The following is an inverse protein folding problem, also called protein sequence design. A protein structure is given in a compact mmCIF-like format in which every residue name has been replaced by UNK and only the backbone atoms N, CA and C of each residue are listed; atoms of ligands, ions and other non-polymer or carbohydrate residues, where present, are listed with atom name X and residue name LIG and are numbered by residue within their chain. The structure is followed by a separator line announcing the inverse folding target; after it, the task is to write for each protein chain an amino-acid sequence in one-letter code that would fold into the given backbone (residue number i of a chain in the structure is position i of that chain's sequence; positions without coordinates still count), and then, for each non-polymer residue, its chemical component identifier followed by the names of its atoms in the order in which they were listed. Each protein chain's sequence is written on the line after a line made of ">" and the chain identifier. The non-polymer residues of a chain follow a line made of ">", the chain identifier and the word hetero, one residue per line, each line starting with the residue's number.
data_IF_038161006326
#
_entry.id   IF_038161006326
#
_cell.length_a   1.000
_cell.length_b   1.000
_cell.length_c   1.000
_cell.angle_alpha   90.00
_cell.angle_beta   90.00
_cell.angle_gamma   90.00
#
_symmetry.space_group_name_H-M   'P 1'
#
loop_
_entity.id
_entity.type
_entity.pdbx_description
1 polymer ?
#
# COMPACT_ATOMS: atom_id res chain seq x y z
N UNK A 1 11.00 -0.74 35.34
CA UNK A 1 11.11 -1.49 34.34
C UNK A 1 10.89 -0.66 33.02
N UNK A 2 11.34 -0.90 32.40
CA UNK A 2 11.01 -0.72 30.61
C UNK A 2 10.62 -1.16 29.98
N UNK A 3 9.45 -1.27 28.72
CA UNK A 3 9.15 -2.03 28.10
C UNK A 3 9.42 -3.40 26.95
N UNK A 4 9.64 -4.11 27.83
CA UNK A 4 10.83 -5.20 26.66
C UNK A 4 10.08 -5.63 25.72
N UNK A 5 9.02 -5.86 25.39
CA UNK A 5 7.81 -6.72 24.17
C UNK A 5 8.17 -5.75 23.09
N UNK A 6 7.92 -4.33 23.51
CA UNK A 6 7.63 -3.52 21.91
C UNK A 6 8.83 -3.30 21.64
N UNK A 7 9.82 -3.16 22.44
CA UNK A 7 11.38 -2.66 21.84
C UNK A 7 12.00 -4.24 21.18
N UNK A 8 11.75 -5.32 21.90
CA UNK A 8 11.75 -6.39 20.78
C UNK A 8 10.79 -6.62 20.00
N UNK A 9 9.88 -6.43 19.55
CA UNK A 9 8.80 -6.62 18.36
C UNK A 9 9.37 -5.35 17.39
N UNK A 10 9.57 -4.12 17.81
CA UNK A 10 10.25 -3.03 16.67
C UNK A 10 11.19 -3.60 16.11
N UNK A 11 12.40 -4.46 17.26
CA UNK A 11 13.61 -4.94 16.69
C UNK A 11 13.66 -5.52 15.58
N UNK A 12 12.54 -7.21 15.97
CA UNK A 12 12.13 -7.66 14.93
C UNK A 12 11.63 -7.28 13.73
N UNK A 13 10.84 -6.11 13.68
CA UNK A 13 10.09 -5.80 12.60
C UNK A 13 11.03 -4.74 11.41
N UNK A 14 11.56 -4.71 12.32
CA UNK A 14 13.20 -3.73 11.85
C UNK A 14 13.83 -3.95 10.96
N UNK A 15 14.59 -5.72 11.22
CA UNK A 15 15.08 -6.62 10.96
C UNK A 15 14.68 -7.22 9.66
N UNK A 16 13.39 -7.40 9.48
CA UNK A 16 12.41 -8.26 8.45
C UNK A 16 11.78 -7.28 7.32
N UNK A 17 11.97 -6.01 7.73
CA UNK A 17 11.20 -5.10 7.01
C UNK A 17 11.38 -5.10 5.10
N UNK A 18 12.33 -5.05 5.25
CA UNK A 18 13.38 -5.62 3.26
C UNK A 18 12.78 -6.95 2.75
N UNK A 19 12.37 -7.65 3.68
CA UNK A 19 12.11 -9.06 3.32
C UNK A 19 10.45 -9.28 3.47
N UNK A 20 9.91 -8.56 4.34
CA UNK A 20 8.69 -8.88 4.24
C UNK A 20 7.72 -7.79 2.83
N UNK A 21 8.37 -6.77 2.66
CA UNK A 21 8.41 -5.59 1.47
C UNK A 21 7.75 -6.59 0.27
N UNK A 22 8.98 -7.78 0.19
CA UNK A 22 8.97 -8.18 -1.18
C UNK A 22 8.22 -9.81 -0.91
N UNK A 23 7.08 -9.54 0.04
CA UNK A 23 6.67 -10.69 0.41
C UNK A 23 5.16 -10.19 0.28
N UNK A 24 4.44 -9.10 -0.15
CA UNK A 24 3.15 -8.59 0.04
C UNK A 24 1.94 -9.96 -0.18
N UNK A 25 0.34 -9.41 -0.10
CA UNK A 25 -0.19 -10.16 -0.21
C UNK A 25 -1.25 -9.63 -1.29
N UNK A 26 -1.90 -10.49 -2.59
CA UNK A 26 -2.45 -10.12 -3.42
C UNK A 26 -3.95 -10.17 -2.98
N UNK A 27 -4.78 -9.41 -3.32
CA UNK A 27 -6.08 -9.55 -2.88
C UNK A 27 -7.10 -9.70 -4.52
N UNK A 28 -7.77 -10.63 -4.66
CA UNK A 28 -8.60 -10.53 -5.67
C UNK A 28 -10.21 -10.76 -5.67
N UNK A 29 -10.79 -10.29 -6.68
CA UNK A 29 -12.16 -10.23 -6.57
C UNK A 29 -12.45 -10.62 -7.88
N UNK A 30 -13.13 -11.59 -7.91
CA UNK A 30 -13.35 -12.85 -9.16
C UNK A 30 -14.38 -13.28 -9.03
N UNK A 31 -15.52 -13.22 -10.46
CA UNK A 31 -16.45 -13.40 -10.66
C UNK A 31 -16.37 -14.99 -11.43
N UNK A 32 -17.11 -15.86 -10.84
CA UNK A 32 -16.46 -17.12 -11.65
C UNK A 32 -17.57 -18.28 -11.29
N UNK A 33 -18.38 -18.73 -12.07
CA UNK A 33 -19.07 -20.29 -12.59
C UNK A 33 -18.79 -21.70 -11.93
N UNK A 34 -17.12 -21.75 -12.01
CA UNK A 34 -16.81 -23.02 -11.40
C UNK A 34 -16.09 -22.96 -9.28
N UNK A 35 -16.43 -22.02 -8.84
CA UNK A 35 -15.60 -21.46 -8.02
C UNK A 35 -16.43 -22.33 -6.85
N UNK A 36 -16.04 -23.69 -5.96
CA UNK A 36 -17.02 -23.72 -5.12
C UNK A 36 -16.92 -22.71 -3.66
N UNK A 37 -15.93 -22.43 -3.30
CA UNK A 37 -16.10 -21.54 -2.12
C UNK A 37 -16.40 -20.05 -2.24
N UNK A 38 -16.56 -19.40 -1.85
CA UNK A 38 -16.56 -17.93 -1.16
C UNK A 38 -14.97 -17.41 -1.32
N UNK A 39 -14.08 -17.77 -0.38
CA UNK A 39 -13.29 -17.32 -0.26
C UNK A 39 -11.96 -18.43 -0.71
N UNK A 40 -11.09 -17.80 -0.91
CA UNK A 40 -9.40 -18.67 -0.80
C UNK A 40 -8.53 -18.25 -0.68
N UNK A 41 -7.54 -18.65 -0.23
CA UNK A 41 -6.45 -18.41 0.65
C UNK A 41 -5.50 -19.48 0.54
N UNK A 42 -4.49 -19.10 -0.87
CA UNK A 42 -3.34 -19.45 -1.65
C UNK A 42 -2.07 -19.08 -1.30
N UNK A 43 -1.28 -20.01 -0.92
CA UNK A 43 0.40 -19.66 -0.57
C UNK A 43 1.14 -19.89 -2.27
N UNK A 44 0.27 -20.50 -3.17
CA UNK A 44 1.07 -21.61 -4.12
C UNK A 44 -0.11 -21.58 -5.00
N UNK A 45 0.77 -21.42 -6.50
CA UNK A 45 -0.19 -21.58 -7.49
C UNK A 45 -1.06 -23.60 -7.41
N UNK A 46 -0.03 -24.08 -6.98
CA UNK A 46 0.45 -25.76 -7.17
C UNK A 46 -1.38 -25.93 -6.14
N UNK A 47 -1.79 -24.85 -4.99
CA UNK A 47 -2.56 -25.15 -3.86
C UNK A 47 -3.94 -25.31 -4.80
N UNK A 48 -3.85 -25.14 -5.68
CA UNK A 48 -5.64 -25.03 -6.55
C UNK A 48 -5.19 -25.89 -7.93
N UNK A 49 -6.25 -26.31 -7.95
CA UNK A 49 -6.24 -27.09 -9.91
C UNK A 49 -6.88 -25.98 -10.91
N UNK A 50 -6.49 -26.87 -11.94
CA UNK A 50 -6.90 -25.65 -13.20
C UNK A 50 -8.30 -25.74 -13.22
N UNK A 51 -8.92 -26.91 -12.74
CA UNK A 51 -10.29 -26.49 -12.95
C UNK A 51 -11.25 -26.30 -11.86
N UNK A 52 -10.57 -25.87 -10.62
CA UNK A 52 -11.24 -24.99 -9.37
C UNK A 52 -11.45 -23.48 -10.22
N UNK A 53 -11.48 -22.53 -11.18
CA UNK A 53 -12.12 -21.64 -11.54
C UNK A 53 -12.42 -21.45 -12.88
N UNK A 54 -12.68 -20.78 -13.93
CA UNK A 54 -12.82 -20.86 -14.85
C UNK A 54 -10.99 -20.79 -15.57
N UNK A 55 -11.07 -21.19 -16.91
CA UNK A 55 -9.88 -21.13 -17.32
C UNK A 55 -9.20 -19.69 -17.31
N UNK A 56 -10.17 -18.68 -17.49
CA UNK A 56 -9.93 -17.13 -17.82
C UNK A 56 -9.23 -16.85 -16.15
N UNK A 57 -10.13 -17.32 -15.01
CA UNK A 57 -9.81 -16.98 -13.73
C UNK A 57 -8.69 -17.60 -13.01
N UNK A 58 -8.17 -18.51 -13.66
CA UNK A 58 -7.22 -19.21 -13.00
C UNK A 58 -6.01 -18.70 -14.15
N UNK A 59 -6.08 -18.18 -15.28
CA UNK A 59 -5.00 -17.51 -15.61
C UNK A 59 -4.77 -15.78 -14.98
N UNK A 60 -5.76 -15.18 -14.32
CA UNK A 60 -5.83 -14.51 -13.66
C UNK A 60 -5.32 -14.52 -12.41
N UNK A 61 -4.81 -15.25 -11.60
CA UNK A 61 -4.38 -16.08 -10.50
C UNK A 61 -3.12 -16.65 -11.02
N UNK A 62 -2.77 -17.19 -12.05
CA UNK A 62 -1.03 -17.16 -12.06
C UNK A 62 -0.33 -16.20 -12.67
N UNK A 63 -1.36 -15.51 -13.37
CA UNK A 63 -0.53 -13.64 -14.12
C UNK A 63 -0.43 -12.76 -12.46
N UNK A 64 -0.76 -13.04 -10.90
CA UNK A 64 -0.80 -12.05 -9.70
C UNK A 64 0.85 -12.92 -9.14
N UNK A 65 0.49 -14.60 -9.32
CA UNK A 65 1.71 -15.43 -8.70
C UNK A 65 2.87 -15.23 -9.76
N UNK A 66 2.79 -14.67 -11.14
CA UNK A 66 4.29 -14.32 -11.70
C UNK A 66 4.64 -13.45 -10.79
N UNK A 67 3.87 -12.46 -9.88
CA UNK A 67 4.87 -11.27 -9.65
C UNK A 67 5.11 -11.82 -8.26
N UNK A 68 5.10 -12.73 -8.21
CA UNK A 68 5.90 -12.84 -6.87
C UNK A 68 5.20 -12.83 -5.44
N UNK A 69 3.84 -12.46 -5.04
CA UNK A 69 3.56 -12.32 -3.80
C UNK A 69 3.72 -13.59 -2.80
N UNK A 70 3.49 -13.22 -1.20
CA UNK A 70 3.94 -14.34 -0.50
C UNK A 70 2.32 -15.28 -0.53
N UNK A 71 1.36 -14.62 -0.71
CA UNK A 71 0.05 -15.00 -1.02
C UNK A 71 -1.06 -14.43 -1.69
N UNK A 72 -2.14 -15.04 -2.48
CA UNK A 72 -3.37 -14.68 -3.21
C UNK A 72 -3.93 -14.75 -2.54
N UNK A 73 -5.09 -13.93 -1.86
CA UNK A 73 -6.64 -13.99 -0.86
C UNK A 73 -7.55 -13.89 -2.37
N UNK A 74 -8.65 -14.38 -2.59
CA UNK A 74 -9.68 -14.69 -3.61
C UNK A 74 -11.03 -14.42 -3.15
N UNK A 75 -11.93 -13.34 -3.04
CA UNK A 75 -13.26 -13.16 -3.14
C UNK A 75 -14.18 -13.45 -4.49
N UNK A 76 -14.58 -14.79 -4.29
CA UNK A 76 -15.59 -14.70 -5.39
C UNK A 76 -16.94 -14.42 -5.15
N UNK A 77 -17.02 -13.72 -6.32
CA UNK A 77 -18.76 -13.49 -6.62
C UNK A 77 -18.81 -14.56 -7.26
N UNK A 78 -19.89 -15.16 -7.51
CA UNK A 78 -20.53 -16.45 -7.99
C UNK A 78 -20.97 -15.97 -9.10
N UNK A 79 -21.42 -16.12 -10.53
CA UNK A 79 -22.11 -15.85 -11.81
C UNK A 79 -22.99 -16.36 -11.92
N UNK A 80 -23.61 -17.53 -10.98
CA UNK A 80 -24.69 -18.15 -10.98
C UNK A 80 -25.92 -17.38 -10.49
N UNK A 81 -27.20 -17.84 -11.59
CA UNK A 81 -28.31 -16.95 -11.52
C UNK A 81 -28.85 -17.04 -10.08
N UNK A 82 -28.49 -17.35 -9.38
CA UNK A 82 -29.07 -17.87 -7.65
C UNK A 82 -27.80 -17.09 -6.76
N UNK A 83 -26.89 -16.61 -7.36
CA UNK A 83 -25.80 -15.73 -6.50
C UNK A 83 -26.27 -14.52 -6.18
N UNK A 84 -26.52 -14.04 -5.32
CA UNK A 84 -27.20 -12.63 -4.32
C UNK A 84 -26.04 -11.98 -4.37
N UNK A 85 -24.71 -12.62 -4.46
CA UNK A 85 -23.30 -12.14 -3.46
C UNK A 85 -22.85 -10.70 -4.38
N UNK A 86 -22.86 -9.42 -4.14
CA UNK A 86 -22.42 -8.31 -4.87
C UNK A 86 -21.07 -8.18 -4.04
N UNK A 87 -20.40 -7.00 -4.94
CA UNK A 87 -19.14 -6.41 -5.19
C UNK A 87 -18.91 -5.52 -3.67
N UNK A 88 -20.21 -5.55 -2.93
CA UNK A 88 -19.92 -4.52 -1.67
C UNK A 88 -19.75 -5.76 -0.55
N UNK A 89 -20.64 -6.95 -0.81
CA UNK A 89 -20.14 -8.32 0.43
C UNK A 89 -18.90 -8.73 -0.20
N UNK A 90 -18.05 -8.85 -0.99
CA UNK A 90 -16.80 -9.86 -1.42
C UNK A 90 -15.87 -8.43 -0.95
N UNK A 91 -16.28 -6.86 -1.37
CA UNK A 91 -15.21 -6.06 -0.65
C UNK A 91 -15.39 -5.96 1.39
N UNK A 92 -16.14 -6.58 1.44
CA UNK A 92 -16.79 -6.37 2.82
C UNK A 92 -16.28 -7.52 3.81
N UNK A 93 -16.09 -8.71 2.78
CA UNK A 93 -15.55 -10.06 3.33
C UNK A 93 -13.77 -9.75 3.37
N UNK A 94 -13.10 -9.23 2.75
CA UNK A 94 -11.73 -8.51 2.15
C UNK A 94 -11.38 -8.21 3.36
N UNK A 95 -11.85 -7.48 4.49
CA UNK A 95 -11.82 -6.73 5.58
C UNK A 95 -11.42 -7.45 6.60
N UNK A 96 -11.92 -8.96 6.77
CA UNK A 96 -11.47 -9.61 7.77
C UNK A 96 -10.26 -10.43 7.50
N UNK A 97 -9.25 -9.99 5.97
CA UNK A 97 -8.14 -10.37 5.77
C UNK A 97 -6.99 -9.28 5.67
N UNK A 98 -5.58 -9.39 5.82
CA UNK A 98 -4.70 -8.87 6.00
C UNK A 98 -4.12 -8.91 4.35
N UNK A 99 -4.49 -7.78 3.50
CA UNK A 99 -3.88 -8.02 2.37
C UNK A 99 -3.15 -6.35 1.81
N UNK A 100 -2.51 -6.40 0.95
CA UNK A 100 -1.26 -4.90 0.32
C UNK A 100 -1.79 -4.92 -0.80
N UNK A 101 -2.48 -5.15 -1.82
CA UNK A 101 -2.63 -4.65 -3.26
C UNK A 101 -4.37 -5.72 -3.59
N UNK A 102 -5.16 -4.69 -4.12
CA UNK A 102 -6.43 -4.88 -4.65
C UNK A 102 -6.64 -5.24 -6.17
N UNK A 103 -7.15 -6.33 -6.92
CA UNK A 103 -7.31 -5.97 -8.56
C UNK A 103 -8.54 -6.37 -8.64
N UNK A 104 -9.29 -6.38 -9.63
CA UNK A 104 -10.85 -7.04 -9.61
C UNK A 104 -10.60 -6.63 -11.39
N UNK A 105 -10.17 -7.85 -11.82
CA UNK A 105 -9.65 -8.19 -13.54
C UNK A 105 -11.29 -7.66 -14.64
N UNK A 106 -12.18 -7.69 -14.11
CA UNK A 106 -13.48 -7.23 -14.05
C UNK A 106 -13.94 -6.36 -14.34
N UNK A 107 -13.35 -5.32 -13.71
CA UNK A 107 -14.27 -3.88 -12.89
C UNK A 107 -13.91 -3.14 -14.70
N UNK A 108 -14.35 -2.67 -15.30
CA UNK A 108 -14.52 -1.74 -16.58
C UNK A 108 -15.86 -0.19 -16.03
N UNK A 109 -16.67 -0.25 -15.72
CA UNK A 109 -17.40 0.70 -15.45
C UNK A 109 -16.70 1.57 -14.47
N UNK A 110 -16.93 3.15 -14.66
CA UNK A 110 -16.76 4.40 -13.57
C UNK A 110 -17.19 4.37 -12.27
N UNK A 111 -18.62 3.63 -12.38
CA UNK A 111 -19.40 3.73 -10.98
C UNK A 111 -18.66 2.73 -10.06
N UNK A 112 -18.30 1.34 -10.19
CA UNK A 112 -17.64 0.42 -9.79
C UNK A 112 -16.43 0.89 -9.25
N UNK A 113 -15.51 1.56 -10.30
CA UNK A 113 -14.08 2.21 -10.02
C UNK A 113 -14.27 3.16 -8.74
N UNK A 114 -14.85 4.14 -8.79
CA UNK A 114 -15.34 4.86 -7.93
C UNK A 114 -15.49 4.28 -6.47
N UNK A 115 -16.57 3.59 -6.49
CA UNK A 115 -17.02 2.47 -5.57
C UNK A 115 -15.81 2.34 -4.61
N UNK A 116 -14.72 1.93 -5.11
CA UNK A 116 -12.99 0.76 -5.02
C UNK A 116 -12.66 2.07 -4.41
N UNK A 117 -12.26 3.02 -5.05
CA UNK A 117 -11.71 3.96 -4.87
C UNK A 117 -12.41 4.43 -3.52
N UNK A 118 -13.64 5.14 -3.19
CA UNK A 118 -13.82 5.62 -2.26
C UNK A 118 -13.76 4.31 -0.85
N UNK A 119 -14.24 3.41 -0.92
CA UNK A 119 -13.85 1.82 -0.05
C UNK A 119 -12.35 1.71 -0.16
N UNK A 120 -11.20 2.08 -0.51
CA UNK A 120 -10.16 2.17 -0.39
C UNK A 120 -9.78 3.30 0.83
N UNK A 121 -10.26 4.63 0.54
CA UNK A 121 -10.35 5.74 1.20
C UNK A 121 -10.95 5.74 2.81
N UNK A 122 -12.12 4.60 2.57
CA UNK A 122 -12.50 4.71 4.03
C UNK A 122 -12.00 3.89 4.86
N UNK A 123 -11.13 2.35 4.34
CA UNK A 123 -10.44 1.61 5.45
C UNK A 123 -9.20 2.34 5.54
N UNK A 124 -8.54 3.03 4.79
CA UNK A 124 -7.42 3.90 4.86
C UNK A 124 -7.79 4.91 6.54
N UNK A 125 -8.89 5.48 6.17
CA UNK A 125 -9.22 6.48 7.54
C UNK A 125 -9.33 5.59 8.93
N UNK A 126 -10.25 4.59 8.23
CA UNK A 126 -10.29 3.29 9.66
C UNK A 126 -8.99 2.72 10.08
N UNK A 127 -7.77 2.84 9.62
CA UNK A 127 -6.39 2.83 9.75
C UNK A 127 -5.95 1.10 8.89
N UNK A 128 -7.12 0.72 8.34
CA UNK A 128 -6.84 -0.62 7.64
C UNK A 128 -5.77 -0.27 5.98
N UNK A 129 -4.73 -0.04 6.22
CA UNK A 129 -3.70 -0.14 4.87
C UNK A 129 -3.94 -0.64 3.84
N UNK A 130 -4.73 -0.26 2.70
CA UNK A 130 -4.93 -1.03 1.67
C UNK A 130 -4.43 -0.21 0.45
N UNK A 131 -4.39 -0.78 -0.83
CA UNK A 131 -4.20 -0.13 -1.87
C UNK A 131 -4.88 -0.96 -2.88
N UNK A 132 -5.04 -0.26 -4.18
CA UNK A 132 -6.12 -1.26 -5.14
C UNK A 132 -5.28 -0.60 -6.63
N UNK A 133 -4.79 -1.60 -7.39
CA UNK A 133 -4.95 -1.41 -8.95
C UNK A 133 -6.30 -1.56 -9.48
N UNK A 134 -6.64 -0.04 -10.36
CA UNK A 134 -7.70 -0.23 -11.04
C UNK A 134 -7.03 0.63 -12.57
N UNK A 135 -8.26 -0.03 -13.91
CA UNK A 135 -7.83 -0.02 -15.09
C UNK A 135 -8.46 1.39 -15.25
N UNK A 136 -7.69 2.20 -15.90
CA UNK A 136 -7.98 3.73 -16.46
C UNK A 136 -9.05 4.54 -15.65
N UNK A 137 -8.64 4.77 -14.40
CA UNK A 137 -9.77 5.66 -13.68
C UNK A 137 -9.62 7.23 -13.89
N UNK A 138 -10.78 7.80 -13.94
CA UNK A 138 -10.49 9.22 -14.51
C UNK A 138 -10.33 10.35 -13.18
N UNK A 139 -10.59 9.96 -11.97
CA UNK A 139 -10.52 10.97 -11.11
C UNK A 139 -10.30 10.19 -9.64
N UNK A 140 -9.36 9.38 -9.66
CA UNK A 140 -9.00 8.91 -8.34
C UNK A 140 -7.96 9.73 -7.38
N UNK A 141 -7.35 10.66 -8.01
CA UNK A 141 -6.45 12.07 -7.22
C UNK A 141 -5.85 10.71 -5.74
N UNK A 142 -5.30 9.62 -5.41
CA UNK A 142 -5.06 9.40 -3.91
C UNK A 142 -3.68 8.24 -4.42
N UNK A 143 -3.07 8.68 -3.26
CA UNK A 143 -1.77 7.64 -2.80
C UNK A 143 -1.84 6.61 -3.24
N UNK A 144 -3.27 5.65 -2.60
CA UNK A 144 -3.33 4.06 -1.85
C UNK A 144 -4.43 3.66 -3.81
N UNK A 145 -4.22 4.35 -4.98
CA UNK A 145 -4.88 3.89 -5.66
C UNK A 145 -3.90 4.06 -7.57
N UNK A 146 -3.26 2.75 -7.95
CA UNK A 146 -2.65 2.97 -8.89
C UNK A 146 -3.24 2.56 -9.98
N UNK A 147 -3.46 3.66 -10.74
CA UNK A 147 -4.33 3.81 -12.17
C UNK A 147 -3.39 3.32 -13.37
N UNK A 148 -3.72 1.85 -13.38
CA UNK A 148 -2.85 0.86 -15.02
C UNK A 148 -3.92 1.73 -16.34
N UNK A 149 -3.04 2.24 -17.09
CA UNK A 149 -4.13 2.35 -18.34
C UNK A 149 -3.23 2.06 -19.56
N UNK A 150 -2.48 1.32 -19.53
CA UNK A 150 -1.93 0.16 -21.08
C UNK A 150 -3.11 -0.33 -21.51
N UNK A 151 -3.51 -0.34 -23.03
CA UNK A 151 -4.19 -1.23 -23.68
C UNK A 151 -3.22 -1.99 -24.29
N UNK A 152 -4.10 -2.78 -25.26
CA UNK A 152 -3.32 -3.58 -26.45
C UNK A 152 -2.58 -4.63 -26.08
N UNK A 153 -2.69 -5.02 -24.63
CA UNK A 153 -1.93 -5.65 -23.84
C UNK A 153 -1.87 -7.26 -25.02
N UNK A 154 -0.71 -7.73 -25.51
CA UNK A 154 -0.43 -9.07 -25.71
C UNK A 154 0.83 -10.42 -25.35
N UNK A 155 0.27 -11.36 -24.97
CA UNK A 155 1.15 -12.06 -24.10
C UNK A 155 1.07 -13.12 -24.88
N UNK A 156 2.06 -13.19 -25.67
CA UNK A 156 2.05 -14.56 -27.13
C UNK A 156 0.88 -13.80 -27.80
N UNK A 157 -0.10 -15.09 -27.93
CA UNK A 157 -1.09 -15.06 -29.09
C UNK A 157 -2.49 -14.30 -28.23
N UNK A 158 -2.42 -14.48 -26.54
CA UNK A 158 -3.34 -14.24 -26.02
C UNK A 158 -3.21 -12.43 -25.87
N UNK A 159 -4.56 -11.78 -26.19
CA UNK A 159 -4.83 -10.46 -25.65
C UNK A 159 -5.33 -10.45 -24.27
N UNK A 160 -5.20 -9.30 -23.53
CA UNK A 160 -5.61 -8.87 -22.29
C UNK A 160 -5.89 -7.69 -22.61
N UNK A 161 -7.09 -7.23 -21.78
CA UNK A 161 -7.90 -5.79 -21.40
C UNK A 161 -6.68 -5.43 -20.17
N UNK A 162 -6.90 -3.83 -20.09
CA UNK A 162 -6.20 -2.94 -18.89
C UNK A 162 -7.12 -3.70 -17.34
N UNK A 163 -8.34 -3.92 -17.56
CA UNK A 163 -8.71 -4.65 -16.35
C UNK A 163 -7.84 -5.91 -15.99
N UNK A 164 -8.38 -6.53 -17.23
CA UNK A 164 -8.03 -8.58 -16.46
C UNK A 164 -5.72 -8.25 -16.20
N UNK A 165 -5.01 -7.13 -16.81
CA UNK A 165 -3.72 -7.39 -16.67
C UNK A 165 -3.38 -6.83 -15.17
N UNK A 166 -4.48 -6.08 -14.43
CA UNK A 166 -4.30 -5.43 -13.62
C UNK A 166 -3.66 -6.40 -12.45
N UNK A 167 -3.76 -7.71 -12.43
CA UNK A 167 -3.76 -8.49 -11.60
C UNK A 167 -1.98 -9.13 -11.78
N UNK A 168 -1.87 -9.04 -12.89
CA UNK A 168 -0.36 -8.75 -13.00
C UNK A 168 0.56 -7.59 -12.36
N UNK A 169 0.23 -6.34 -12.51
CA UNK A 169 0.65 -5.23 -11.93
C UNK A 169 0.56 -5.00 -10.44
N UNK A 170 -0.15 -5.99 -9.91
CA UNK A 170 -1.04 -6.10 -8.26
C UNK A 170 0.32 -7.18 -7.96
N UNK A 171 -0.23 -8.25 -8.75
CA UNK A 171 1.12 -9.23 -8.45
C UNK A 171 2.89 -9.13 -8.43
N UNK A 172 3.24 -7.46 -9.47
CA UNK A 172 4.52 -7.25 -9.13
C UNK A 172 4.86 -5.84 -7.73
N UNK A 173 3.55 -5.60 -7.75
CA UNK A 173 3.76 -4.36 -6.53
C UNK A 173 4.04 -5.24 -5.21
N UNK A 174 3.18 -6.61 -5.43
CA UNK A 174 3.12 -7.42 -3.96
C UNK A 174 4.85 -7.49 -4.22
N UNK A 175 5.26 -8.33 -4.86
CA UNK A 175 6.58 -8.76 -4.97
C UNK A 175 8.19 -8.23 -5.43
N UNK A 176 7.93 -6.69 -5.25
CA UNK A 176 9.21 -5.95 -5.42
C UNK A 176 9.48 -5.53 -4.00
N UNK A 177 10.74 -5.82 -3.60
CA UNK A 177 11.37 -5.10 -2.44
C UNK A 177 11.10 -3.41 -2.20
N UNK A 178 11.54 -2.81 -1.07
CA UNK A 178 11.20 -1.69 -0.56
C UNK A 178 12.80 -1.28 -1.37
N UNK A 179 13.81 -1.69 -1.26
CA UNK A 179 14.95 -1.44 -1.58
C UNK A 179 14.69 -0.95 -3.47
N UNK A 180 13.65 -1.04 -3.65
CA UNK A 180 14.35 -1.54 -5.62
C UNK A 180 12.67 -0.50 -5.98
N UNK A 181 12.49 0.32 -6.41
CA UNK A 181 11.38 0.73 -7.14
C UNK A 181 10.73 0.00 -8.93
N UNK A 182 9.44 -0.17 -8.87
CA UNK A 182 8.35 -1.09 -9.98
C UNK A 182 9.58 0.00 -11.04
N UNK A 183 9.56 1.34 -11.17
CA UNK A 183 9.94 2.12 -12.34
C UNK A 183 11.06 1.42 -13.24
N UNK A 184 10.98 0.80 -14.33
CA UNK A 184 11.76 -0.08 -15.74
C UNK A 184 11.44 -1.34 -15.32
N UNK A 185 10.79 -1.61 -14.70
CA UNK A 185 10.35 -3.26 -14.60
C UNK A 185 10.38 -4.00 -15.62
N UNK A 186 10.80 -5.06 -16.21
CA UNK A 186 10.76 -5.49 -17.54
C UNK A 186 9.48 -6.73 -17.28
N UNK A 187 8.71 -7.00 -18.32
CA UNK A 187 7.58 -7.69 -18.41
C UNK A 187 7.78 -8.72 -19.67
N UNK A 188 9.19 -9.89 -19.67
CA UNK A 188 9.38 -10.89 -20.41
C UNK A 188 8.25 -11.00 -20.98
N UNK A 189 6.89 -11.31 -20.49
CA UNK A 189 5.84 -12.29 -20.86
C UNK A 189 5.18 -11.71 -22.11
N UNK A 190 5.38 -9.92 -21.87
CA UNK A 190 4.67 -9.12 -23.23
C UNK A 190 5.44 -8.74 -24.15
N UNK A 191 4.90 -9.14 -25.35
CA UNK A 191 5.04 -9.43 -26.58
C UNK A 191 4.70 -8.17 -27.20
N UNK A 192 3.42 -7.29 -26.76
CA UNK A 192 3.03 -6.36 -27.58
C UNK A 192 2.28 -5.34 -26.66
N UNK A 193 2.25 -4.11 -26.85
CA UNK A 193 1.09 -3.21 -25.92
C UNK A 193 0.71 -1.94 -27.40
N UNK A 194 -0.11 -1.35 -27.23
CA UNK A 194 -0.28 -0.15 -27.56
C UNK A 194 0.19 1.14 -27.61
N UNK A 195 0.69 1.67 -28.13
CA UNK A 195 2.08 2.62 -28.07
C UNK A 195 1.36 3.39 -26.91
N UNK A 196 1.49 4.15 -26.01
CA UNK A 196 0.79 5.55 -25.45
C UNK A 196 1.89 6.86 -26.61
N UNK A 197 1.33 7.56 -26.85
CA UNK A 197 1.71 8.82 -27.89
C UNK A 197 2.96 9.58 -26.94
N UNK A 198 2.22 9.86 -25.75
CA UNK A 198 3.29 10.84 -24.46
C UNK A 198 3.32 10.11 -23.62
N UNK A 199 4.01 9.25 -23.25
CA UNK A 199 4.31 8.31 -21.60
C UNK A 199 4.66 9.08 -20.61
N UNK A 200 5.86 10.00 -20.54
CA UNK A 200 5.94 11.12 -20.01
C UNK A 200 4.71 12.03 -19.36
N UNK A 201 3.29 12.26 -19.97
CA UNK A 201 3.15 13.75 -19.65
C UNK A 201 1.67 12.14 -19.00
N UNK A 202 1.22 11.24 -19.65
CA UNK A 202 0.45 9.88 -18.87
C UNK A 202 1.16 9.85 -17.53
N UNK A 203 2.58 9.98 -17.34
CA UNK A 203 2.92 9.52 -16.22
C UNK A 203 2.77 10.79 -15.17
N UNK A 204 2.60 12.19 -15.49
CA UNK A 204 2.74 13.29 -14.60
C UNK A 204 1.11 13.27 -14.06
N UNK A 205 0.41 12.56 -15.56
CA UNK A 205 -1.53 12.81 -14.99
C UNK A 205 -1.81 11.52 -13.80
N UNK A 206 -0.71 10.92 -13.39
CA UNK A 206 -0.39 9.63 -12.43
C UNK A 206 -1.12 8.18 -12.68
N UNK A 207 -0.92 7.87 -14.15
CA UNK A 207 -1.43 6.52 -14.99
C UNK A 207 0.05 5.73 -14.86
N UNK A 208 0.06 4.97 -15.01
CA UNK A 208 0.58 3.68 -14.64
C UNK A 208 0.99 3.46 -15.64
N UNK A 209 2.06 3.09 -16.81
CA UNK A 209 1.94 2.37 -18.13
C UNK A 209 3.09 1.29 -18.32
N UNK A 210 2.68 0.71 -19.25
CA UNK A 210 3.69 -0.14 -19.58
C UNK A 210 4.32 0.79 -21.29
N UNK A 211 6.06 0.39 -21.11
CA UNK A 211 6.31 1.42 -22.27
C UNK A 211 7.49 0.42 -23.41
N UNK A 212 7.64 0.51 -24.24
CA UNK A 212 8.78 -0.43 -25.38
C UNK A 212 10.11 0.64 -25.65
N UNK A 213 10.90 0.08 -24.39
CA UNK A 213 12.30 0.82 -24.15
C UNK A 213 13.28 -0.81 -24.17
N UNK A 214 13.86 -1.16 -25.05
CA UNK A 214 14.39 -2.23 -25.42
C UNK A 214 13.77 -3.62 -24.76
N UNK A 215 12.45 -3.92 -24.72
CA UNK A 215 11.47 -4.53 -24.48
C UNK A 215 10.51 -4.14 -23.45
N UNK A 216 9.49 -4.15 -23.33
CA UNK A 216 8.36 -4.18 -22.35
C UNK A 216 8.80 -4.06 -20.96
N UNK A 217 8.17 -2.88 -20.70
CA UNK A 217 8.59 -2.54 -18.97
C UNK A 217 7.81 -1.39 -18.47
N UNK A 218 7.60 -1.25 -16.94
CA UNK A 218 6.81 -0.09 -16.56
C UNK A 218 7.30 1.03 -16.73
N UNK A 219 6.74 2.35 -17.19
CA UNK A 219 7.39 3.48 -17.51
C UNK A 219 8.50 4.25 -15.93
N UNK A 220 7.22 4.23 -15.42
CA UNK A 220 7.51 4.76 -13.92
C UNK A 220 6.56 4.26 -13.06
N UNK A 221 6.87 4.02 -11.88
CA UNK A 221 6.02 3.91 -10.64
C UNK A 221 5.14 4.72 -10.14
N UNK A 222 4.61 5.78 -10.86
CA UNK A 222 3.42 6.49 -10.06
C UNK A 222 2.09 5.84 -9.22
N UNK A 223 1.46 6.37 -8.62
CA UNK A 223 0.48 5.82 -7.96
C UNK A 223 -0.93 7.34 -9.02
N UNK A 224 -1.83 7.44 -8.42
CA UNK A 224 -2.71 8.20 -9.22
C UNK A 224 -2.93 9.74 -8.39
N UNK A 225 -2.31 10.20 -7.60
CA UNK A 225 -2.27 11.08 -6.93
C UNK A 225 -1.26 12.22 -7.70
N UNK A 226 -2.22 13.28 -8.44
CA UNK A 226 -2.07 14.43 -9.45
C UNK A 226 -1.69 15.63 -7.91
N UNK A 227 -2.78 16.26 -7.54
CA UNK A 227 -2.85 17.72 -6.74
C UNK A 227 -2.77 17.33 -5.70
N UNK A 228 -1.67 17.68 -4.99
CA UNK A 228 -0.73 17.43 -3.48
C UNK A 228 -1.82 18.70 -2.55
N UNK A 229 -2.06 18.53 -1.62
CA UNK A 229 -2.22 19.48 -0.40
C UNK A 229 -1.00 19.78 0.10
N UNK A 230 -1.04 20.84 1.30
CA UNK A 230 0.16 21.31 1.95
C UNK A 230 0.34 20.58 2.78
N UNK A 231 0.22 19.04 3.22
CA UNK A 231 1.17 18.44 3.57
C UNK A 231 1.44 17.47 2.77
N UNK A 232 1.37 17.36 1.88
CA UNK A 232 1.77 16.10 0.62
C UNK A 232 2.87 16.86 0.03
N UNK A 233 4.35 15.71 0.01
CA UNK A 233 5.15 15.86 -0.91
C UNK A 233 5.31 15.48 -2.15
N UNK A 234 5.88 15.41 -2.80
CA UNK A 234 6.03 14.82 -4.34
C UNK A 234 6.37 13.64 -4.58
N UNK A 235 6.90 13.57 -3.31
CA UNK A 235 7.47 11.87 -3.11
C UNK A 235 6.15 11.17 -2.77
N UNK A 236 4.95 11.56 -2.46
CA UNK A 236 3.75 10.90 -2.13
C UNK A 236 3.03 10.14 -3.64
N UNK A 237 3.77 10.50 -5.15
CA UNK A 237 2.87 9.90 -6.41
C UNK A 237 3.94 9.11 -6.42
N UNK A 238 4.97 8.86 -5.50
CA UNK A 238 5.84 6.95 -5.82
C UNK A 238 5.15 5.75 -5.14
N UNK A 239 4.87 5.09 -5.90
CA UNK A 239 4.49 3.58 -5.59
C UNK A 239 5.70 3.28 -4.26
N UNK A 240 6.67 3.31 -4.41
CA UNK A 240 7.76 3.06 -3.22
C UNK A 240 7.69 3.45 -2.03
N UNK A 241 7.42 4.80 -2.16
CA UNK A 241 7.50 5.98 -1.12
C UNK A 241 6.54 5.31 -0.43
N UNK A 242 5.19 5.16 -0.91
CA UNK A 242 3.87 4.72 0.02
C UNK A 242 4.07 3.58 0.68
N UNK A 243 4.37 3.04 -0.28
CA UNK A 243 4.69 1.16 0.26
C UNK A 243 5.30 1.21 1.29
N UNK A 244 6.59 1.98 1.78
CA UNK A 244 7.66 2.55 2.76
C UNK A 244 6.59 2.94 4.13
N UNK A 245 5.90 3.94 3.72
CA UNK A 245 5.51 4.84 4.84
C UNK A 245 3.97 3.70 4.86
N UNK A 246 3.10 3.34 4.54
CA UNK A 246 2.20 2.45 4.81
C UNK A 246 2.67 0.89 5.59
N UNK A 247 3.62 0.62 5.41
CA UNK A 247 4.47 -0.39 5.90
C UNK A 247 4.98 0.20 7.58
N UNK A 248 5.85 0.76 7.33
CA UNK A 248 5.90 1.57 8.89
C UNK A 248 4.59 2.16 9.77
N UNK A 249 3.70 2.45 9.07
CA UNK A 249 2.31 2.89 9.79
C UNK A 249 1.85 1.23 10.41
N UNK A 250 1.77 0.14 9.84
CA UNK A 250 1.32 -0.82 9.73
C UNK A 250 2.24 -1.32 11.04
N UNK A 251 3.36 -1.43 11.09
CA UNK A 251 4.29 -1.76 12.08
C UNK A 251 3.96 -1.14 13.17
N UNK A 252 4.38 -0.23 13.28
CA UNK A 252 3.52 0.89 14.79
C UNK A 252 2.15 0.38 15.09
N UNK A 253 1.17 0.22 14.20
CA UNK A 253 -0.49 0.42 14.81
C UNK A 253 -0.29 -1.13 15.55
N UNK A 254 0.23 -1.80 14.73
CA UNK A 254 0.26 -3.71 15.15
C UNK A 254 1.01 -3.33 16.50
N UNK A 255 2.16 -3.12 16.92
CA UNK A 255 3.09 -2.71 17.78
C UNK A 255 2.27 -2.25 18.73
N UNK A 256 1.54 -1.36 18.72
CA UNK A 256 0.56 -0.34 19.30
C UNK A 256 -0.89 -1.18 20.01
N UNK A 257 -1.15 -2.33 19.46
CA UNK A 257 -2.59 -2.56 19.52
C UNK A 257 -2.03 -4.69 20.49
N UNK A 258 -1.13 -4.60 19.97
CA UNK A 258 -0.50 -6.02 20.72
C UNK A 258 0.41 -5.60 21.95
N UNK A 259 0.76 -4.37 22.13
CA UNK A 259 1.60 -3.84 23.46
C UNK A 259 1.17 -2.97 24.72
N UNK A 260 0.40 -1.84 24.26
CA UNK A 260 0.06 -0.72 24.65
C UNK A 260 -1.65 -0.67 25.43
N UNK A 261 -2.27 -1.35 24.20
CA UNK A 261 -3.72 -0.93 24.16
C UNK A 261 -4.16 -2.10 25.47
N UNK A 262 -5.05 -1.07 26.54
CA UNK A 262 -5.06 -2.18 27.56
C UNK A 262 -4.27 -2.36 28.42
N UNK A 263 -3.01 -2.39 28.07
CA UNK A 263 -2.07 -3.21 29.03
C UNK A 263 -0.90 -2.33 29.43
N UNK A 264 -1.15 -0.82 28.79
CA UNK A 264 -0.19 0.21 29.35
C UNK A 264 -0.93 1.51 29.95
N UNK A 265 -0.27 2.07 30.97
CA UNK A 265 -1.34 3.33 31.92
C UNK A 265 -0.95 4.41 30.92
N UNK A 266 -1.73 5.07 30.34
CA UNK A 266 -1.56 6.41 29.59
C UNK A 266 -0.46 7.65 30.68
N UNK A 267 0.25 7.16 30.90
CA UNK A 267 1.17 8.33 31.89
C UNK A 267 2.04 8.86 30.75
N UNK A 268 2.62 10.27 31.17
CA UNK A 268 4.03 11.27 30.14
C UNK A 268 4.99 9.94 30.22
N UNK A 269 5.27 9.34 31.28
CA UNK A 269 6.86 8.41 31.02
C UNK A 269 6.33 7.31 30.08
N UNK A 270 5.23 6.63 30.12
CA UNK A 270 5.07 5.54 29.05
C UNK A 270 4.81 6.47 27.43
N UNK A 271 4.44 7.13 27.36
CA UNK A 271 3.98 7.76 26.08
C UNK A 271 5.75 8.20 25.91
N UNK A 272 6.59 8.57 26.45
CA UNK A 272 8.46 9.03 26.45
C UNK A 272 8.41 7.23 25.73
N UNK A 273 8.14 6.51 26.57
CA UNK A 273 9.06 4.52 26.39
C UNK A 273 8.56 4.60 24.82
N UNK A 274 7.40 4.69 24.88
CA UNK A 274 6.30 4.51 23.39
C UNK A 274 7.22 4.79 22.39
N UNK A 275 7.48 6.46 22.45
CA UNK A 275 8.27 7.46 21.81
C UNK A 275 9.70 6.93 21.33
N UNK A 276 10.27 6.37 22.61
CA UNK A 276 11.94 6.06 22.31
C UNK A 276 11.82 4.92 21.31
N UNK A 277 10.95 4.03 21.85
CA UNK A 277 10.93 2.88 20.51
C UNK A 277 10.82 2.78 19.40
N UNK A 278 9.54 3.50 18.96
CA UNK A 278 9.56 4.47 17.68
C UNK A 278 10.66 4.90 17.01
N UNK A 279 11.61 5.43 18.01
CA UNK A 279 12.65 6.39 17.14
C UNK A 279 13.93 5.53 17.19
N UNK A 280 13.73 4.30 17.97
CA UNK A 280 15.22 3.10 17.74
C UNK A 280 14.61 2.23 16.74
N UNK A 281 12.91 1.83 16.24
CA UNK A 281 12.60 1.86 15.01
C UNK A 281 13.44 2.65 13.48
N UNK A 282 13.21 3.80 13.74
CA UNK A 282 13.12 4.45 12.68
C UNK A 282 14.81 4.96 12.52
N UNK A 283 15.84 4.42 13.61
CA UNK A 283 16.96 4.62 13.48
C UNK A 283 17.74 3.12 12.88
N UNK A 284 17.14 2.36 12.80
CA UNK A 284 17.22 0.63 12.39
C UNK A 284 16.77 1.09 11.14
N UNK A 285 15.79 1.33 10.62
CA UNK A 285 15.19 1.48 9.22
C UNK A 285 16.10 2.60 8.27
N UNK A 286 17.02 3.39 8.83
CA UNK A 286 18.07 4.20 8.63
C UNK A 286 18.80 3.51 8.19
N UNK A 287 19.55 2.60 9.32
CA UNK A 287 20.64 1.86 9.31
C UNK A 287 20.25 0.85 7.82
N UNK A 288 19.13 0.43 7.56
CA UNK A 288 18.95 -0.28 6.51
C UNK A 288 18.39 0.39 4.89
N UNK A 289 18.63 1.47 5.10
CA UNK A 289 18.61 2.71 4.44
C UNK A 289 16.75 2.54 4.05
N UNK A 290 16.20 2.48 4.49
CA UNK A 290 14.87 2.03 4.21
C UNK A 290 14.19 3.83 4.15
N UNK A 291 14.72 4.34 5.46
CA UNK A 291 14.89 5.76 5.64
C UNK A 291 16.24 6.15 5.16
N UNK A 292 15.78 7.59 4.77
CA UNK A 292 17.17 8.53 4.51
C UNK A 292 18.41 8.73 5.41
N UNK A 293 19.43 8.22 5.75
CA UNK A 293 20.23 8.40 6.62
C UNK A 293 20.92 9.75 6.87
N UNK A 294 20.54 10.81 5.84
CA UNK A 294 21.09 12.14 5.97
C UNK A 294 19.77 13.31 6.67
N UNK A 295 18.83 12.42 6.70
CA UNK A 295 17.70 13.46 6.90
C UNK A 295 17.17 12.81 8.71
N UNK A 296 16.62 14.08 9.26
CA UNK A 296 15.79 13.84 11.02
C UNK A 296 15.41 12.89 10.13
N UNK A 297 14.81 11.71 12.13
CA UNK A 297 14.03 10.57 11.32
C UNK A 297 13.51 10.61 13.07
N UNK A 298 12.08 11.38 13.47
CA UNK A 298 11.90 11.34 15.03
C UNK A 298 10.49 10.66 14.96
N UNK A 299 9.83 10.88 16.19
CA UNK A 299 8.40 10.71 16.55
C UNK A 299 8.33 11.48 17.85
N UNK A 300 7.46 12.32 18.03
CA UNK A 300 6.89 13.29 19.59
C UNK A 300 5.69 13.47 19.74
N UNK A 301 5.73 14.19 21.08
CA UNK A 301 4.39 14.08 21.01
C UNK A 301 3.67 15.50 19.98
N UNK A 302 2.45 14.95 19.55
CA UNK A 302 1.61 16.16 18.81
C UNK A 302 0.83 17.11 19.76
N UNK A 303 1.65 17.95 19.59
CA UNK A 303 1.23 19.43 20.82
C UNK A 303 -0.25 19.76 20.07
N UNK A 304 -0.22 20.19 18.87
CA UNK A 304 -1.40 20.71 18.39
C UNK A 304 -2.33 19.52 18.68
N UNK A 305 -2.96 18.62 17.97
CA UNK A 305 -3.72 17.20 19.19
C UNK A 305 -3.66 17.70 20.24
N UNK A 306 -2.52 17.24 21.32
CA UNK A 306 -3.08 18.22 22.25
C UNK A 306 -3.58 19.12 22.56
N UNK A 307 -3.12 19.72 22.45
CA UNK A 307 -4.00 21.29 22.31
C UNK A 307 -5.68 21.38 22.26
N UNK A 308 -5.80 20.46 21.06
CA UNK A 308 -7.14 20.23 20.82
C UNK A 308 -7.92 19.69 21.48
N UNK A 309 -7.22 18.97 22.18
CA UNK A 309 -7.91 17.92 23.30
C UNK A 309 -8.28 18.76 24.28
N UNK A 310 -7.32 19.40 24.52
CA UNK A 310 -7.54 20.00 26.30
C UNK A 310 -8.64 20.83 26.11
N UNK A 311 -8.36 21.70 24.86
CA UNK A 311 -9.94 22.54 24.42
C UNK A 311 -11.28 21.77 24.26
N UNK A 312 -11.09 20.65 23.67
CA UNK A 312 -12.44 19.81 23.60
C UNK A 312 -12.98 19.54 25.26
N UNK A 313 -11.85 19.10 26.00
CA UNK A 313 -12.16 18.71 26.94
C UNK A 313 -12.43 19.96 28.33
N UNK A 314 -12.33 20.78 27.85
CA UNK A 314 -12.97 22.36 28.71
C UNK A 314 -11.74 22.86 29.52
N UNK A 315 -10.22 22.38 29.44
CA UNK A 315 -8.89 22.38 30.07
C UNK A 315 -8.38 23.47 29.29
N UNK A 316 -8.21 24.58 30.22
CA UNK A 316 -7.62 26.39 29.82
C UNK A 316 -6.14 25.78 30.23
N UNK A 317 -5.10 25.66 28.48
CA UNK A 317 -3.47 25.84 28.55
C UNK A 317 -3.15 26.78 28.24
N UNK A 318 -4.00 27.83 28.76
CA UNK A 318 -3.12 29.01 27.91
C UNK A 318 -1.74 29.91 29.20
N UNK A 319 -2.14 29.23 30.17
CA UNK A 319 -0.56 29.50 31.21
C UNK A 319 0.28 28.37 31.10
N UNK A 320 -0.11 27.31 30.36
CA UNK A 320 0.77 26.22 30.44
C UNK A 320 2.03 26.31 29.97
N UNK A 321 3.15 25.60 30.21
CA UNK A 321 3.91 25.85 29.09
C UNK A 321 4.19 23.88 28.23
N UNK A 322 4.97 24.19 27.10
CA UNK A 322 4.66 23.12 25.95
C UNK A 322 4.64 22.02 26.74
N UNK A 323 6.11 21.99 28.05
CA UNK A 323 6.08 20.44 28.58
C UNK A 323 4.89 20.21 29.59
N UNK A 324 4.28 21.16 30.19
CA UNK A 324 2.94 20.78 31.16
C UNK A 324 1.82 20.24 29.55
N UNK A 325 1.85 21.41 28.76
CA UNK A 325 0.87 20.36 27.85
C UNK A 325 1.43 19.05 27.24
N UNK A 326 2.57 18.77 27.06
CA UNK A 326 2.94 17.29 26.59
C UNK A 326 3.04 16.25 27.68
N UNK A 327 2.77 16.89 28.66
CA UNK A 327 2.19 16.35 29.75
C UNK A 327 0.54 15.89 30.57
N UNK A 328 0.14 17.05 29.96
CA UNK A 328 -1.32 16.74 30.30
C UNK A 328 -2.03 15.37 30.21
N UNK A 329 -2.63 14.97 31.10
CA UNK A 329 -3.75 13.85 30.63
C UNK A 329 -4.17 13.77 29.50
N UNK A 330 -4.66 13.03 28.83
CA UNK A 330 -5.37 12.61 28.00
C UNK A 330 -6.04 11.23 27.53
N UNK A 331 -6.57 11.03 29.23
CA UNK A 331 -7.57 9.83 29.43
C UNK A 331 -7.09 8.72 28.60
N UNK A 332 -7.56 8.10 27.87
CA UNK A 332 -7.16 6.50 26.71
C UNK A 332 -6.20 7.25 25.71
N UNK A 333 -6.49 8.93 25.18
CA UNK A 333 -5.47 9.12 23.95
C UNK A 333 -4.24 9.11 23.84
N UNK A 334 -3.68 8.77 22.80
CA UNK A 334 -1.97 8.61 22.80
C UNK A 334 -2.02 10.06 21.35
N UNK A 335 -1.31 11.25 21.18
CA UNK A 335 -1.58 11.77 20.23
C UNK A 335 0.06 12.17 20.11
N UNK A 336 0.55 11.64 18.94
CA UNK A 336 1.94 11.04 18.26
C UNK A 336 1.74 11.68 16.97
N UNK A 337 2.92 12.46 16.46
CA UNK A 337 3.46 12.92 14.89
C UNK A 337 4.75 12.37 15.30
N UNK A 338 4.82 12.15 13.47
CA UNK A 338 6.27 11.93 13.27
C UNK A 338 6.66 12.53 11.81
N UNK A 339 8.01 12.70 12.06
CA UNK A 339 8.99 13.29 10.56
C UNK A 339 10.14 12.08 10.55
N UNK A 340 9.67 11.52 9.14
CA UNK A 340 10.99 10.55 8.25
C UNK A 340 10.89 11.10 6.80
N UNK A 341 11.84 10.93 6.47
CA UNK A 341 12.21 11.00 4.87
C UNK A 341 12.71 9.56 4.22
N UNK A 342 11.87 8.73 3.38
CA UNK A 342 12.24 7.84 2.99
C UNK A 342 12.81 7.66 1.68
N UNK A 343 14.12 6.57 1.64
CA UNK A 343 14.89 6.92 0.70
C UNK A 343 14.12 6.07 -0.70
N UNK A 344 14.75 7.25 -2.14
CA UNK A 344 13.97 6.42 -2.94
C UNK A 344 15.01 6.03 -3.62
N UNK A 345 14.42 4.98 -4.89
CA UNK A 345 15.13 4.67 -6.10
C UNK A 345 15.91 5.95 -7.14
N UNK A 346 17.04 5.91 -8.03
CA UNK A 346 17.48 6.09 -8.94
C UNK A 346 16.60 5.97 -10.10
N UNK A 347 16.09 7.17 -10.36
CA UNK A 347 15.24 7.24 -11.82
C UNK A 347 15.72 7.51 -13.03
N UNK A 348 15.79 9.09 -12.30
CA UNK A 348 16.54 9.92 -13.60
C UNK A 348 18.10 10.72 -13.25
N UNK A 349 18.79 10.50 -14.62
CA UNK A 349 19.85 10.74 -14.57
C UNK A 349 20.08 11.73 -15.56
N UNK A 350 20.82 13.09 -14.86
CA UNK A 350 21.19 14.00 -15.83
C UNK A 350 22.86 14.67 -15.47
N UNK A 351 23.12 13.82 -16.78
CA UNK A 351 25.03 13.86 -16.94
C UNK A 351 25.00 14.89 -17.73
N UNK A 352 25.62 15.77 -17.61
CA UNK A 352 26.41 16.87 -18.75
C UNK A 352 28.05 16.57 -18.61
N UNK A 353 28.84 16.14 -20.08
CA UNK A 353 30.01 15.96 -20.38
C UNK A 353 30.54 17.30 -21.14
N UNK A 354 31.54 17.74 -20.09
CA UNK A 354 32.17 18.98 -20.37
C UNK A 354 33.89 18.53 -21.37
N UNK A 355 34.38 19.03 -22.53
CA UNK A 355 35.17 18.80 -22.92
C UNK A 355 36.65 20.15 -22.63
#
# INVERSE_FOLDING_TARGET
>A
MGLPSAIIEFQRRSRTVKFRSRRGIVALILKDSTAIKKSYSIDFLTDINETEFTKENYDYIRLAFLGKPSKVIIEVINDSADSKRTLDDALKALRENKFNYLAIPWVSEDADKTKIVNWIKTSRREKEIYKAVLPSVANANEKAIINFSTAGIKVGEKAYTTAEYTTRIAGILAGISLSESCTYFVLDEVTEIEPTENPDEAVDEGKLILINNNGIRIARGVNSLVTLSKEDTEDLKKIKIVEAIDMIQDDILQTWNENYVGKVTNKYDNKVLFLSAINNYFKELQRDEVLDNSQEAYAQIDIEAHKKYLKEAGIDYSEMTEQQIKEANTGSYVFIEGNITVTDAMEDLKFKIYM
#
